data_IF_400984542888
#
_entry.id   IF_400984542888
#
_cell.length_a   1.000
_cell.length_b   1.000
_cell.length_c   1.000
_cell.angle_alpha   90.00
_cell.angle_beta   90.00
_cell.angle_gamma   90.00
#
_symmetry.space_group_name_H-M   'P 1'
#
loop_
_entity.id
_entity.type
_entity.pdbx_description
1 polymer ?
#
# COMPACT_ATOMS: atom_id res chain seq x y z
N UNK A 1 22.58 10.12 -18.41
CA UNK A 1 22.47 10.00 -16.59
C UNK A 1 21.49 10.96 -16.16
N UNK A 2 20.19 11.70 -16.65
CA UNK A 2 19.23 11.87 -16.29
C UNK A 2 17.96 10.82 -15.46
N UNK A 3 18.08 9.72 -16.20
CA UNK A 3 16.92 8.45 -15.89
C UNK A 3 17.69 7.64 -14.35
N UNK A 4 19.09 7.35 -14.01
CA UNK A 4 19.68 6.73 -13.46
C UNK A 4 19.16 8.18 -11.84
N UNK A 5 19.02 9.30 -12.07
CA UNK A 5 19.19 10.14 -10.64
C UNK A 5 17.54 10.23 -10.67
N UNK A 6 16.33 10.21 -11.59
CA UNK A 6 15.16 9.72 -11.43
C UNK A 6 14.52 8.40 -10.66
N UNK A 7 15.12 8.03 -11.22
CA UNK A 7 14.90 6.12 -10.38
C UNK A 7 15.35 6.33 -8.84
N UNK A 8 16.43 6.64 -8.51
CA UNK A 8 17.08 7.19 -7.22
C UNK A 8 16.00 7.80 -6.69
N UNK A 9 15.59 9.50 -7.16
CA UNK A 9 14.70 10.35 -6.63
C UNK A 9 13.00 9.05 -5.93
N UNK A 10 12.88 8.46 -7.05
CA UNK A 10 11.56 7.92 -6.99
C UNK A 10 11.45 7.15 -6.16
N UNK A 11 12.64 6.06 -6.07
CA UNK A 11 13.16 5.44 -4.50
C UNK A 11 13.05 5.40 -3.34
N UNK A 12 13.86 7.27 -3.52
CA UNK A 12 13.97 7.59 -1.97
C UNK A 12 12.49 8.03 -1.65
N UNK A 13 11.97 8.62 -2.45
CA UNK A 13 10.22 9.06 -2.41
C UNK A 13 9.33 7.90 -1.35
N UNK A 14 9.61 6.55 -2.48
CA UNK A 14 8.64 5.86 -1.98
C UNK A 14 9.10 4.93 -1.04
N UNK A 15 10.40 5.04 -0.55
CA UNK A 15 11.07 4.20 0.55
C UNK A 15 10.60 5.53 1.82
N UNK A 16 10.33 6.26 1.99
CA UNK A 16 10.21 7.45 3.05
C UNK A 16 8.97 7.42 3.00
N UNK A 17 7.70 7.11 2.09
CA UNK A 17 6.25 7.18 2.05
C UNK A 17 6.44 5.80 2.52
N UNK A 18 6.76 4.63 2.35
CA UNK A 18 6.16 3.37 3.08
C UNK A 18 6.72 3.59 4.92
N UNK A 19 7.81 4.19 4.81
CA UNK A 19 8.22 4.09 6.46
C UNK A 19 7.00 4.60 7.09
N UNK A 20 6.68 6.33 6.36
CA UNK A 20 5.72 6.56 7.08
C UNK A 20 4.13 5.72 7.08
N UNK A 21 3.46 5.39 5.76
CA UNK A 21 3.15 4.43 5.86
C UNK A 21 2.68 2.90 6.76
N UNK A 22 4.06 2.74 6.93
CA UNK A 22 4.04 1.48 8.09
C UNK A 22 3.70 1.87 9.18
N UNK A 23 4.55 2.83 9.78
CA UNK A 23 4.65 3.95 11.12
C UNK A 23 3.40 4.50 11.70
N UNK A 24 2.56 5.21 10.82
CA UNK A 24 1.15 5.60 11.35
C UNK A 24 0.10 4.57 10.99
N UNK A 25 0.15 3.49 10.29
CA UNK A 25 -1.05 2.51 10.50
C UNK A 25 -0.59 1.63 11.57
N UNK A 26 0.67 1.44 11.63
CA UNK A 26 1.04 0.87 13.13
C UNK A 26 0.82 1.12 14.51
N UNK A 27 0.71 2.77 14.35
CA UNK A 27 0.52 3.68 15.47
C UNK A 27 -1.04 3.98 15.53
N UNK A 28 -1.60 3.98 14.37
CA UNK A 28 -3.22 3.93 14.16
C UNK A 28 -4.28 2.81 14.86
N UNK A 29 -3.17 1.13 14.63
CA UNK A 29 -3.52 0.09 15.14
C UNK A 29 -3.62 -0.38 16.68
N UNK A 30 -2.76 1.01 16.89
CA UNK A 30 -2.10 0.98 18.85
C UNK A 30 -3.33 1.54 19.25
N UNK A 31 -3.55 2.47 18.78
CA UNK A 31 -4.65 3.63 19.37
C UNK A 31 -6.06 3.08 19.00
N UNK A 32 -6.53 2.29 18.15
CA UNK A 32 -7.70 1.62 18.32
C UNK A 32 -7.97 0.50 19.07
N UNK A 33 -6.80 -0.37 19.25
CA UNK A 33 -6.70 -1.09 20.49
C UNK A 33 -6.72 -0.67 21.75
N UNK A 34 -5.69 0.53 21.87
CA UNK A 34 -5.85 0.97 23.61
C UNK A 34 -6.52 1.96 24.04
N UNK A 35 -6.98 2.76 22.80
CA UNK A 35 -7.85 4.00 23.44
C UNK A 35 -9.27 4.70 22.64
N UNK A 36 -9.65 3.15 22.30
CA UNK A 36 -10.97 3.45 21.10
C UNK A 36 -12.25 3.19 22.03
N UNK A 37 -13.13 4.19 21.71
CA UNK A 37 -14.45 4.25 22.52
C UNK A 37 -15.37 3.05 22.26
N UNK A 38 -16.13 2.79 23.21
CA UNK A 38 -16.86 1.54 22.88
C UNK A 38 -18.15 2.08 22.02
N UNK A 39 -18.03 3.03 21.38
CA UNK A 39 -19.09 3.37 20.49
C UNK A 39 -18.97 2.99 18.77
N UNK A 40 -17.25 2.61 18.95
CA UNK A 40 -17.39 2.66 17.38
C UNK A 40 -17.36 0.93 17.24
N UNK A 41 -17.54 0.29 18.31
CA UNK A 41 -18.19 -1.34 18.36
C UNK A 41 -17.53 -2.17 17.17
N UNK A 42 -18.25 -2.48 16.17
CA UNK A 42 -17.30 -3.17 14.99
C UNK A 42 -16.56 -2.97 13.95
N UNK A 43 -17.05 -1.40 13.94
CA UNK A 43 -16.21 -0.61 13.30
C UNK A 43 -14.46 -0.39 13.29
N UNK A 44 -13.93 -0.95 14.93
CA UNK A 44 -12.62 -0.79 15.15
C UNK A 44 -12.09 -1.82 14.38
N UNK A 45 -12.99 -3.01 14.08
CA UNK A 45 -12.21 -4.19 13.26
C UNK A 45 -12.07 -4.23 12.26
N UNK A 46 -12.65 -3.44 11.19
CA UNK A 46 -12.68 -2.59 10.22
C UNK A 46 -12.01 -2.02 9.81
N UNK A 47 -11.20 -0.74 10.71
CA UNK A 47 -10.36 0.07 10.99
C UNK A 47 -8.95 -0.76 11.31
N UNK A 48 -9.17 -1.61 11.84
CA UNK A 48 -7.54 -2.58 12.30
C UNK A 48 -7.52 -3.04 10.91
N UNK A 49 -8.08 -3.78 10.30
CA UNK A 49 -8.29 -4.75 8.84
C UNK A 49 -7.43 -3.64 7.98
N UNK A 50 -7.87 -2.14 7.61
CA UNK A 50 -7.70 -1.04 6.81
C UNK A 50 -6.16 -0.98 6.95
N UNK A 51 -5.89 -0.57 8.16
CA UNK A 51 -4.05 -0.42 8.85
C UNK A 51 -3.50 -1.13 8.17
N UNK A 52 -3.66 -3.07 8.78
CA UNK A 52 -2.78 -4.06 8.35
C UNK A 52 -2.50 -4.11 6.59
N UNK A 53 -4.08 -3.58 5.73
CA UNK A 53 -3.97 -3.84 4.59
C UNK A 53 -2.67 -3.00 3.98
N UNK A 54 -2.87 -1.82 4.37
CA UNK A 54 -2.02 -0.78 4.04
C UNK A 54 -0.68 -0.83 4.62
N UNK A 55 -0.13 -1.58 5.15
CA UNK A 55 0.93 -1.57 5.79
C UNK A 55 1.96 -2.85 5.01
N UNK A 56 0.64 -3.64 4.55
CA UNK A 56 1.52 -5.03 3.94
C UNK A 56 1.20 -4.34 1.89
N UNK A 57 0.36 -3.46 1.68
CA UNK A 57 0.84 -2.93 0.33
C UNK A 57 2.40 -2.68 0.68
N UNK A 58 2.00 -1.42 1.40
CA UNK A 58 3.82 -0.46 1.95
C UNK A 58 4.69 -1.48 1.69
N UNK A 59 4.91 -2.60 2.33
CA UNK A 59 6.31 -3.57 2.34
C UNK A 59 6.09 -4.19 0.90
N UNK A 60 4.79 -4.66 0.26
CA UNK A 60 4.94 -4.56 -0.77
C UNK A 60 5.70 -3.92 -2.11
N UNK A 61 5.27 -2.46 -2.01
CA UNK A 61 5.95 -1.29 -2.59
C UNK A 61 7.35 -1.52 -2.50
N UNK A 62 7.66 -1.50 -1.35
CA UNK A 62 9.63 -1.08 -1.00
C UNK A 62 9.80 -2.77 -1.82
N UNK A 63 9.27 -3.90 -1.77
CA UNK A 63 10.19 -5.22 -2.29
C UNK A 63 10.03 -4.72 -3.56
N UNK A 64 8.70 -4.46 -4.46
CA UNK A 64 9.02 -4.54 -5.95
C UNK A 64 9.84 -3.44 -6.31
N UNK A 65 10.01 -2.14 -5.56
CA UNK A 65 10.64 -0.93 -6.03
C UNK A 65 9.98 -0.59 -7.34
N UNK A 66 8.33 -0.86 -7.82
CA UNK A 66 7.96 -0.46 -8.95
C UNK A 66 7.84 0.79 -9.70
N UNK A 67 8.32 0.75 -11.36
CA UNK A 67 8.52 2.05 -11.47
C UNK A 67 7.80 2.38 -12.78
N UNK A 68 6.54 3.02 -12.63
CA UNK A 68 5.47 3.36 -13.69
C UNK A 68 6.16 4.22 -14.76
N UNK A 69 5.88 3.75 -15.78
CA UNK A 69 6.30 4.45 -17.25
C UNK A 69 5.00 4.39 -18.10
N UNK A 70 4.52 5.76 -18.05
CA UNK A 70 3.52 6.15 -18.96
C UNK A 70 3.25 6.87 -20.09
N UNK A 71 3.08 6.03 -21.51
CA UNK A 71 3.68 6.88 -22.58
C UNK A 71 2.31 6.85 -23.70
N UNK A 72 1.66 7.74 -24.29
CA UNK A 72 0.41 7.73 -24.91
C UNK A 72 -0.24 7.12 -24.05
N UNK A 73 -1.04 5.83 -25.53
CA UNK A 73 -1.83 5.17 -24.58
C UNK A 73 -1.33 4.00 -23.61
N UNK A 74 -0.02 3.82 -23.24
CA UNK A 74 0.83 2.61 -22.94
C UNK A 74 0.99 3.25 -21.23
N UNK A 75 0.53 2.43 -20.34
CA UNK A 75 1.24 2.16 -18.92
C UNK A 75 1.88 1.08 -18.49
N UNK A 76 2.73 0.43 -18.09
CA UNK A 76 3.82 -0.13 -17.67
C UNK A 76 4.22 0.10 -16.54
N UNK A 77 4.53 -1.09 -15.58
CA UNK A 77 5.51 -1.36 -14.63
C UNK A 77 6.36 -2.06 -14.89
N UNK A 78 7.37 -1.97 -14.45
CA UNK A 78 8.95 -2.40 -14.50
C UNK A 78 9.66 -2.51 -13.17
N UNK A 79 9.83 -3.68 -12.58
CA UNK A 79 10.61 -4.26 -11.53
C UNK A 79 11.62 -4.42 -12.34
N UNK A 80 12.87 -4.32 -11.51
CA UNK A 80 14.45 -4.40 -11.68
C UNK A 80 14.55 -5.82 -10.68
N UNK A 81 15.28 -6.77 -11.90
CA UNK A 81 15.55 -7.76 -11.09
C UNK A 81 16.86 -8.03 -10.45
N UNK A 82 17.85 -7.14 -10.43
CA UNK A 82 19.16 -6.94 -9.73
C UNK A 82 18.85 -6.53 -8.12
N UNK A 83 19.66 -7.57 -7.52
CA UNK A 83 19.95 -7.20 -5.97
C UNK A 83 18.53 -7.78 -5.26
N UNK A 84 17.58 -8.50 -6.12
CA UNK A 84 15.99 -8.99 -5.57
C UNK A 84 16.35 -10.01 -4.74
N UNK A 85 15.48 -10.38 -3.95
CA UNK A 85 15.61 -11.67 -3.01
C UNK A 85 14.75 -12.87 -3.92
N UNK A 86 14.00 -12.51 -4.81
CA UNK A 86 13.12 -13.10 -5.55
C UNK A 86 13.58 -13.46 -6.54
N UNK A 87 13.43 -14.51 -8.11
CA UNK A 87 13.81 -14.45 -9.20
C UNK A 87 12.76 -14.40 -9.94
N UNK A 88 12.75 -14.24 -11.22
CA UNK A 88 11.58 -13.25 -12.33
C UNK A 88 10.47 -13.78 -11.91
N UNK A 89 9.90 -15.01 -11.98
CA UNK A 89 8.79 -15.91 -11.69
C UNK A 89 8.00 -15.34 -10.20
N UNK A 90 8.82 -15.20 -9.31
CA UNK A 90 8.17 -14.95 -8.01
C UNK A 90 8.22 -13.24 -8.01
N UNK A 91 8.89 -12.43 -8.60
CA UNK A 91 8.41 -11.17 -8.66
C UNK A 91 7.56 -10.71 -9.70
N UNK A 92 7.18 -11.41 -10.55
CA UNK A 92 5.78 -11.50 -11.24
C UNK A 92 4.66 -11.98 -10.62
N UNK A 93 4.69 -12.73 -10.13
CA UNK A 93 3.70 -12.99 -8.92
C UNK A 93 3.50 -12.06 -7.78
N UNK A 94 4.12 -11.54 -7.30
CA UNK A 94 4.46 -10.07 -6.33
C UNK A 94 3.75 -8.51 -7.01
N UNK A 95 4.26 -8.58 -8.42
CA UNK A 95 3.77 -7.57 -8.66
C UNK A 95 2.43 -7.57 -9.62
N UNK A 96 1.76 -8.67 -9.87
CA UNK A 96 0.53 -9.49 -9.74
C UNK A 96 0.12 -9.17 -8.73
N UNK A 97 0.44 -9.35 -7.48
CA UNK A 97 -0.27 -9.31 -5.81
C UNK A 97 -0.47 -7.27 -5.45
N UNK A 98 0.43 -7.22 -6.54
CA UNK A 98 0.69 -5.52 -6.11
C UNK A 98 -0.44 -4.33 -6.92
N UNK A 99 -0.57 -5.04 -8.08
CA UNK A 99 -2.09 -4.28 -8.74
C UNK A 99 -3.30 -5.15 -7.97
N UNK A 100 -3.59 -6.26 -7.72
CA UNK A 100 -4.65 -7.17 -6.84
C UNK A 100 -4.72 -5.91 -5.35
N UNK A 101 -3.71 -5.90 -4.70
CA UNK A 101 -3.95 -4.78 -3.67
C UNK A 101 -4.12 -3.57 -3.94
N UNK A 102 -3.86 -2.88 -5.11
CA UNK A 102 -4.41 -1.33 -5.31
C UNK A 102 -5.77 -1.06 -6.05
N UNK A 103 -6.21 -2.15 -6.54
CA UNK A 103 -7.60 -2.46 -6.84
C UNK A 103 -8.41 -2.73 -5.73
N UNK A 104 -7.74 -3.33 -4.97
CA UNK A 104 -8.41 -3.61 -3.17
C UNK A 104 -8.49 -2.67 -2.75
N UNK A 105 -7.51 -1.79 -2.73
CA UNK A 105 -7.63 -0.47 -1.78
C UNK A 105 -9.18 0.75 -2.07
N UNK A 106 -9.01 0.61 -3.43
CA UNK A 106 -10.34 1.60 -3.97
C UNK A 106 -12.06 0.49 -3.53
N UNK A 107 -12.02 -0.61 -3.44
CA UNK A 107 -12.80 -1.21 -2.88
C UNK A 107 -12.73 -1.50 -1.52
N UNK A 108 -12.10 -1.19 -1.17
CA UNK A 108 -12.05 -1.17 0.96
C UNK A 108 -11.71 0.25 1.44
N UNK A 109 -11.74 1.04 0.70
CA UNK A 109 -11.98 2.72 0.83
C UNK A 109 -13.64 2.97 0.68
N UNK A 110 -14.34 2.11 -0.25
CA UNK A 110 -15.59 2.22 -0.47
C UNK A 110 -16.19 1.38 0.76
N UNK A 111 -15.71 0.37 0.97
CA UNK A 111 -16.92 -0.08 2.34
C UNK A 111 -16.25 0.80 3.55
N UNK A 112 -15.26 1.43 4.02
CA UNK A 112 -15.39 2.39 4.70
C UNK A 112 -16.18 3.56 5.01
N UNK A 113 -16.61 3.77 3.12
CA UNK A 113 -17.43 4.71 3.51
C UNK A 113 -18.64 4.76 3.70
N UNK A 114 -19.24 3.66 3.03
CA UNK A 114 -20.15 3.01 2.98
C UNK A 114 -20.90 2.75 4.47
N UNK A 115 -19.76 2.38 4.94
CA UNK A 115 -20.00 1.71 6.58
C UNK A 115 -20.15 2.93 7.43
N UNK A 116 -19.73 4.02 7.55
CA UNK A 116 -19.68 4.99 8.06
C UNK A 116 -20.54 5.59 7.80
N UNK A 117 -21.22 5.75 6.08
CA UNK A 117 -22.59 6.50 6.33
C UNK A 117 -23.76 5.40 7.02
N UNK A 118 -23.69 4.27 7.00
CA UNK A 118 -24.74 3.35 7.76
C UNK A 118 -24.64 3.24 9.43
N UNK A 119 -23.72 3.78 9.70
CA UNK A 119 -23.30 3.46 11.42
C UNK A 119 -23.14 4.89 12.26
N UNK A 120 -23.01 5.82 11.57
CA UNK A 120 -22.91 7.42 12.12
C UNK A 120 -23.81 8.11 11.35
N UNK A 121 -25.04 7.74 10.62
CA UNK A 121 -26.53 8.26 10.47
C UNK A 121 -27.48 7.67 11.37
#
# INVERSE_FOLDING_TARGET
MLGKEWSALLKLIQDISAFFSITINTFLIFLIISKSPKQLGAYKYLMIFISVFEIAYSILDVVLVPQHYSHGPTFLVIVGLQHKLFGPYGLTILNSCYWGFFGASMAVFAVHFVYRWLVVS
#
